data_IF_423871386469
#
_entry.id   IF_423871386469
#
_cell.length_a   1.000
_cell.length_b   1.000
_cell.length_c   1.000
_cell.angle_alpha   90.00
_cell.angle_beta   90.00
_cell.angle_gamma   90.00
#
_symmetry.space_group_name_H-M   'P 1'
#
loop_
_entity.id
_entity.type
_entity.pdbx_description
1 polymer ?
#
# COMPACT_ATOMS: atom_id res chain seq x y z
N UNK A 1 -13.27 15.01 -7.69
CA UNK A 1 -13.19 14.28 -6.45
C UNK A 1 -14.64 14.60 -5.88
N UNK A 2 -15.19 13.31 -5.37
CA UNK A 2 -16.12 12.51 -4.63
C UNK A 2 -15.78 13.58 -2.95
N UNK A 3 -17.28 13.65 -2.47
CA UNK A 3 -17.39 14.19 -0.86
C UNK A 3 -18.01 13.71 -0.21
N UNK A 4 -18.38 13.60 0.96
CA UNK A 4 -19.12 13.05 1.82
C UNK A 4 -19.69 13.74 3.25
N UNK A 5 -20.42 14.66 3.58
CA UNK A 5 -20.95 15.02 4.55
C UNK A 5 -21.41 14.13 5.64
N UNK A 6 -21.43 14.27 6.73
CA UNK A 6 -21.93 13.55 7.96
C UNK A 6 -22.33 14.56 9.63
N UNK A 7 -23.40 14.35 9.73
CA UNK A 7 -23.56 14.96 11.26
C UNK A 7 -23.48 13.92 12.15
N UNK A 8 -22.41 14.37 13.41
CA UNK A 8 -22.11 13.96 14.65
C UNK A 8 -22.92 14.20 15.29
N UNK A 9 -23.82 13.24 16.22
CA UNK A 9 -24.81 13.23 17.59
C UNK A 9 -23.55 13.72 18.62
N UNK A 10 -24.38 13.39 19.78
CA UNK A 10 -23.54 13.28 21.00
C UNK A 10 -22.68 12.19 21.32
N UNK A 11 -23.41 10.99 20.52
CA UNK A 11 -22.87 9.96 21.05
C UNK A 11 -21.63 9.41 21.78
N UNK A 12 -20.29 10.56 20.81
CA UNK A 12 -19.37 10.14 20.97
C UNK A 12 -18.69 11.01 21.73
N UNK A 13 -19.47 12.67 22.68
CA UNK A 13 -19.29 13.30 23.12
C UNK A 13 -19.29 14.50 22.60
N UNK A 14 -20.42 15.28 23.66
CA UNK A 14 -20.75 16.79 23.24
C UNK A 14 -19.87 17.23 22.32
N UNK A 15 -18.53 17.30 22.84
CA UNK A 15 -17.21 18.17 21.95
C UNK A 15 -17.05 17.58 20.44
N UNK A 16 -17.65 16.41 20.17
CA UNK A 16 -17.55 15.62 18.59
C UNK A 16 -18.51 16.66 17.85
N UNK A 17 -20.11 16.62 18.66
CA UNK A 17 -20.82 16.89 17.70
C UNK A 17 -20.67 18.30 16.65
N UNK A 18 -21.58 17.70 15.57
CA UNK A 18 -21.62 18.72 14.37
C UNK A 18 -21.50 18.18 12.95
N UNK A 19 -21.55 19.10 12.25
CA UNK A 19 -21.23 18.77 10.68
C UNK A 19 -19.30 18.51 10.29
N UNK A 20 -19.41 17.17 9.86
CA UNK A 20 -17.71 16.99 9.55
C UNK A 20 -18.02 17.06 7.80
N UNK A 21 -17.03 17.31 7.08
CA UNK A 21 -17.05 17.18 5.42
C UNK A 21 -15.73 16.63 5.06
N UNK A 22 -15.93 15.68 5.05
CA UNK A 22 -14.88 14.87 3.63
C UNK A 22 -14.52 14.90 2.38
N UNK A 23 -13.60 14.98 1.96
CA UNK A 23 -13.63 15.07 0.33
C UNK A 23 -12.49 13.81 -0.33
N UNK A 24 -12.15 13.18 -1.02
CA UNK A 24 -11.38 12.57 -1.70
C UNK A 24 -9.94 13.43 -2.26
N UNK A 25 -8.84 12.91 -0.92
CA UNK A 25 -7.46 13.44 -1.50
C UNK A 25 -6.86 13.35 -2.97
N UNK A 26 -6.35 13.89 -3.70
CA UNK A 26 -5.44 13.47 -4.77
C UNK A 26 -4.53 12.09 -4.58
N UNK A 27 -4.27 11.35 -5.45
CA UNK A 27 -3.09 10.57 -5.75
C UNK A 27 -1.69 11.09 -5.06
N UNK A 28 -1.66 12.10 -5.56
CA UNK A 28 0.02 13.00 -5.41
C UNK A 28 -0.12 12.97 -3.99
N UNK A 29 -1.19 13.29 -3.18
CA UNK A 29 -1.18 13.95 -1.99
C UNK A 29 -1.37 12.70 -0.94
N UNK A 30 -1.83 11.08 -1.18
CA UNK A 30 -1.99 10.14 -0.60
C UNK A 30 -0.19 9.52 -0.52
N UNK A 31 0.30 9.88 -1.58
CA UNK A 31 1.63 9.23 -1.74
C UNK A 31 2.34 9.95 -0.91
N UNK A 32 2.35 11.36 -0.97
CA UNK A 32 3.33 11.64 -0.12
C UNK A 32 3.13 11.46 1.72
N UNK A 33 1.88 11.54 1.31
CA UNK A 33 1.18 10.85 3.47
C UNK A 33 1.93 9.28 3.62
N UNK A 34 2.25 8.55 2.48
CA UNK A 34 3.08 7.36 2.56
C UNK A 34 4.18 7.59 2.96
N UNK A 35 5.13 8.14 1.66
CA UNK A 35 6.63 8.39 1.85
C UNK A 35 6.84 9.18 3.15
N UNK A 36 5.98 10.19 3.41
CA UNK A 36 6.20 10.63 4.76
C UNK A 36 6.40 10.10 6.13
N UNK A 37 5.61 9.05 6.20
CA UNK A 37 5.70 7.88 7.53
C UNK A 37 6.14 6.35 7.32
N UNK A 38 6.59 6.09 5.78
CA UNK A 38 7.14 5.51 5.66
C UNK A 38 8.87 5.46 5.31
N UNK A 39 9.86 5.00 6.13
CA UNK A 39 11.08 4.58 5.84
C UNK A 39 11.71 3.58 4.55
N UNK A 40 12.47 4.11 3.90
CA UNK A 40 13.09 2.93 2.95
C UNK A 40 14.44 2.93 3.02
N UNK A 41 15.21 1.64 2.83
CA UNK A 41 16.46 1.14 2.69
C UNK A 41 16.74 2.37 1.80
N UNK A 42 17.87 3.03 1.65
CA UNK A 42 18.66 3.98 1.04
C UNK A 42 19.45 3.01 -0.50
N UNK A 43 19.82 1.90 -0.49
CA UNK A 43 20.14 1.19 -1.55
C UNK A 43 19.30 0.24 -2.31
N UNK A 44 18.09 -0.43 -1.57
CA UNK A 44 17.42 -1.59 -1.84
C UNK A 44 16.40 -0.90 -2.49
N UNK A 45 15.83 0.16 -1.81
CA UNK A 45 14.65 0.59 -1.79
C UNK A 45 13.55 -0.12 -0.81
N UNK A 46 14.01 -0.97 -0.33
CA UNK A 46 13.14 -1.84 0.45
C UNK A 46 12.23 -0.94 1.85
N UNK A 47 11.35 -1.10 1.94
CA UNK A 47 10.88 -0.63 3.59
C UNK A 47 11.11 -1.28 4.69
N UNK A 48 12.16 -0.10 5.48
CA UNK A 48 12.31 -0.87 6.72
C UNK A 48 11.76 -0.54 7.53
N UNK A 49 10.47 0.31 7.39
CA UNK A 49 9.64 0.74 8.55
C UNK A 49 8.49 1.34 7.69
N UNK A 50 7.17 1.32 8.40
CA UNK A 50 6.18 2.47 8.05
C UNK A 50 4.82 2.47 9.39
N UNK A 51 4.80 3.75 9.57
CA UNK A 51 4.15 3.82 10.73
C UNK A 51 2.60 3.83 10.42
N UNK A 52 1.95 2.88 10.43
CA UNK A 52 0.25 2.73 9.06
C UNK A 52 -0.82 3.67 10.28
N UNK A 53 -0.47 3.65 11.51
CA UNK A 53 -1.30 4.65 12.50
C UNK A 53 -1.32 5.99 12.28
N UNK A 54 -0.20 6.50 11.74
CA UNK A 54 0.42 8.15 11.31
C UNK A 54 -0.38 8.42 9.73
N UNK A 55 -0.04 7.23 8.99
CA UNK A 55 -0.59 7.39 7.87
C UNK A 55 -2.01 7.37 7.70
N UNK A 56 -2.64 6.83 8.24
CA UNK A 56 -4.15 6.47 8.61
C UNK A 56 -4.73 8.15 8.81
N UNK A 57 -4.06 8.40 10.28
CA UNK A 57 -4.58 9.87 10.92
C UNK A 57 -4.35 11.12 9.66
N UNK A 58 -3.14 11.13 9.35
CA UNK A 58 -2.66 12.17 8.55
C UNK A 58 -4.07 12.04 7.20
N UNK A 59 -3.91 11.12 6.75
CA UNK A 59 -5.38 10.63 5.59
C UNK A 59 -6.20 10.87 6.09
N UNK A 60 -6.53 10.52 7.15
CA UNK A 60 -8.15 11.25 7.36
C UNK A 60 -8.11 12.92 7.87
N UNK A 61 -7.18 13.14 8.20
CA UNK A 61 -7.43 14.75 8.59
C UNK A 61 -6.75 15.33 7.15
N UNK A 62 -6.32 14.98 6.32
CA UNK A 62 -6.38 15.34 4.99
C UNK A 62 -7.13 15.55 4.31
N UNK A 63 -8.34 14.32 3.94
CA UNK A 63 -9.78 14.03 3.84
C UNK A 63 -10.60 15.32 4.51
N UNK A 64 -10.42 15.46 5.61
CA UNK A 64 -11.10 16.19 6.72
C UNK A 64 -11.31 18.16 6.21
N UNK A 65 -11.99 18.37 5.41
CA UNK A 65 -12.09 20.04 4.66
C UNK A 65 -12.94 20.51 5.40
N UNK A 66 -13.91 20.04 6.29
CA UNK A 66 -14.80 20.79 7.01
C UNK A 66 -15.27 20.12 8.36
N UNK A 67 -14.95 20.91 9.67
CA UNK A 67 -15.28 20.65 11.39
C UNK A 67 -16.11 21.44 11.79
N UNK A 68 -16.48 21.30 12.93
CA UNK A 68 -17.79 22.11 14.03
C UNK A 68 -15.82 23.13 14.63
N UNK A 69 -16.25 24.01 14.62
CA UNK A 69 -15.00 24.80 14.99
C UNK A 69 -14.75 25.27 16.93
N UNK A 70 -15.60 24.58 17.65
CA UNK A 70 -15.52 24.48 18.96
C UNK A 70 -14.81 23.55 19.03
N UNK A 71 -14.50 22.49 18.84
CA UNK A 71 -13.32 21.63 18.71
C UNK A 71 -12.73 20.29 17.68
N UNK A 72 -11.85 21.12 16.90
CA UNK A 72 -11.14 20.85 15.48
C UNK A 72 -10.56 19.46 16.02
N UNK A 73 -10.54 18.60 14.91
CA UNK A 73 -9.98 17.21 15.08
C UNK A 73 -8.98 17.51 14.41
N UNK A 74 -7.59 17.15 15.41
CA UNK A 74 -6.44 17.41 15.03
C UNK A 74 -5.46 16.09 15.17
N UNK A 75 -3.90 16.52 14.35
CA UNK A 75 -3.54 15.36 14.30
C UNK A 75 -3.05 14.29 15.38
N UNK A 76 -2.77 15.35 16.45
CA UNK A 76 -2.69 14.95 17.77
C UNK A 76 -3.51 14.42 18.72
N UNK A 77 -4.52 14.67 18.13
CA UNK A 77 -6.04 13.80 18.86
C UNK A 77 -6.29 12.52 18.43
N UNK A 78 -5.91 12.39 16.94
CA UNK A 78 -6.02 11.47 16.32
C UNK A 78 -4.99 10.25 16.63
N UNK A 79 -3.71 10.70 17.11
CA UNK A 79 -2.53 9.89 17.60
C UNK A 79 -2.19 9.48 18.52
N UNK A 80 -2.75 10.35 19.64
CA UNK A 80 -3.15 10.14 21.09
C UNK A 80 -3.42 9.38 21.73
N UNK A 81 -2.93 8.34 22.34
CA UNK A 81 -3.07 7.30 23.28
C UNK A 81 -4.19 7.48 24.05
N UNK A 82 -3.67 8.41 24.99
CA UNK A 82 -4.64 8.65 26.19
C UNK A 82 -6.00 9.59 26.14
N UNK A 83 -4.99 10.82 25.25
CA UNK A 83 -6.37 11.85 25.18
C UNK A 83 -6.99 12.02 23.47
N UNK A 84 -6.86 10.90 23.47
CA UNK A 84 -7.21 10.47 21.39
C UNK A 84 -8.51 10.75 21.19
N UNK A 85 -9.11 10.55 20.31
CA UNK A 85 -10.86 10.63 19.59
C UNK A 85 -11.14 9.11 20.28
N UNK A 86 -12.74 9.10 20.66
CA UNK A 86 -13.11 7.49 20.94
C UNK A 86 -13.02 7.07 19.57
N UNK A 87 -12.65 5.32 20.40
CA UNK A 87 -12.17 4.25 19.27
C UNK A 87 -13.61 4.24 17.83
N UNK A 88 -14.62 4.42 18.61
CA UNK A 88 -15.98 4.22 17.19
C UNK A 88 -15.85 5.56 16.32
N UNK A 89 -15.48 6.51 16.76
CA UNK A 89 -15.40 7.64 16.11
C UNK A 89 -14.07 7.57 15.13
N UNK A 90 -12.57 6.95 15.55
CA UNK A 90 -11.48 7.19 14.27
C UNK A 90 -12.29 5.82 13.76
N UNK A 91 -13.00 4.77 13.78
CA UNK A 91 -13.10 3.60 12.54
C UNK A 91 -14.40 4.58 11.83
N UNK A 92 -15.13 5.22 12.26
CA UNK A 92 -16.54 6.06 11.33
C UNK A 92 -15.75 6.74 10.47
N UNK A 93 -14.43 7.55 10.74
CA UNK A 93 -13.56 8.11 9.76
C UNK A 93 -12.92 7.94 9.21
N UNK A 94 -12.25 6.38 9.32
CA UNK A 94 -11.39 5.58 8.64
C UNK A 94 -12.32 4.91 7.46
N UNK A 95 -13.72 4.40 7.62
CA UNK A 95 -14.65 3.68 6.95
C UNK A 95 -15.04 5.06 5.41
N UNK A 96 -15.09 6.44 6.38
CA UNK A 96 -15.46 6.96 5.21
C UNK A 96 -14.14 7.63 4.52
N UNK A 97 -13.45 7.83 5.21
CA UNK A 97 -11.77 8.19 3.97
C UNK A 97 -11.94 7.00 2.85
N UNK A 98 -11.97 5.68 3.85
CA UNK A 98 -11.25 4.46 2.99
C UNK A 98 -12.44 4.81 1.73
N UNK A 99 -13.46 5.11 2.14
CA UNK A 99 -14.47 4.77 0.51
C UNK A 99 -14.36 5.86 -0.47
N UNK A 100 -13.83 6.78 0.05
CA UNK A 100 -13.80 8.05 -0.32
C UNK A 100 -12.14 7.71 -1.45
N UNK A 101 -11.60 7.70 -0.95
CA UNK A 101 -10.03 7.49 -1.56
C UNK A 101 -10.03 5.78 -1.96
N UNK A 102 -11.20 5.62 -2.44
CA UNK A 102 -11.09 3.83 -3.15
C UNK A 102 -10.18 2.78 -2.93
N UNK A 103 -9.68 2.34 -1.37
CA UNK A 103 -8.72 1.81 -1.37
C UNK A 103 -8.72 0.66 -1.93
N UNK A 104 -7.97 -0.12 -2.49
CA UNK A 104 -8.22 -1.91 -2.61
C UNK A 104 -7.88 -2.38 -1.72
N UNK A 105 -8.53 -4.07 -1.70
CA UNK A 105 -8.59 -4.83 -0.52
C UNK A 105 -6.82 -4.87 0.08
N UNK A 106 -6.29 -4.60 -1.04
CA UNK A 106 -4.36 -5.36 -0.59
C UNK A 106 -3.72 -3.94 -0.06
N UNK A 107 -4.63 -2.91 -0.27
CA UNK A 107 -4.15 -1.65 0.51
C UNK A 107 -4.44 -1.36 1.75
N UNK A 108 -5.59 -1.62 2.14
CA UNK A 108 -6.47 -2.16 3.36
C UNK A 108 -6.00 -3.04 4.25
N UNK A 109 -5.30 -3.76 3.58
CA UNK A 109 -4.51 -5.10 4.91
C UNK A 109 -3.30 -4.33 4.66
N UNK A 110 -2.44 -3.67 3.76
CA UNK A 110 -1.30 -3.09 4.04
C UNK A 110 -1.03 -1.90 5.32
N UNK A 111 -2.52 -1.48 5.61
CA UNK A 111 -2.90 -0.34 6.26
C UNK A 111 -3.02 -0.73 7.86
N UNK A 112 -3.80 -2.06 7.67
CA UNK A 112 -4.22 -2.62 8.52
C UNK A 112 -3.35 -3.56 9.68
N UNK A 113 -2.79 -3.92 9.24
CA UNK A 113 -1.77 -5.39 9.55
C UNK A 113 -1.04 -4.60 10.95
N UNK A 114 -0.95 -5.36 11.89
CA UNK A 114 0.22 -5.11 12.72
C UNK A 114 1.28 -5.59 12.32
N UNK A 115 2.59 -5.13 12.36
CA UNK A 115 3.49 -6.44 11.59
C UNK A 115 3.61 -7.14 12.84
N UNK A 116 3.53 -8.12 13.31
CA UNK A 116 3.63 -9.54 13.57
C UNK A 116 4.26 -10.05 12.28
N UNK A 117 5.87 -10.11 12.71
CA UNK A 117 6.80 -11.51 12.23
C UNK A 117 6.19 -12.94 11.82
N UNK A 118 5.98 -12.77 10.39
CA UNK A 118 5.99 -13.95 10.22
C UNK A 118 6.49 -14.09 8.64
N UNK A 119 7.70 -13.95 8.52
CA UNK A 119 8.55 -14.17 7.07
C UNK A 119 7.99 -15.76 6.57
N UNK A 120 7.32 -15.97 5.39
CA UNK A 120 7.35 -17.25 5.30
C UNK A 120 8.57 -17.27 4.13
N UNK A 121 9.92 -17.34 4.81
CA UNK A 121 10.89 -17.99 4.00
C UNK A 121 10.53 -19.52 3.15
N UNK A 122 10.13 -19.25 1.63
CA UNK A 122 10.12 -20.75 1.23
C UNK A 122 11.08 -21.17 1.26
N UNK A 123 11.15 -22.75 1.65
CA UNK A 123 12.62 -23.40 1.88
C UNK A 123 13.03 -23.70 0.66
N UNK A 124 14.33 -22.60 -0.70
CA UNK A 124 14.91 -23.12 -1.11
C UNK A 124 15.38 -24.43 -1.48
N UNK A 125 15.02 -24.90 -2.46
CA UNK A 125 16.34 -26.32 -2.36
C UNK A 125 17.08 -26.22 -2.85
N UNK A 126 18.14 -26.25 -1.58
CA UNK A 126 19.62 -26.65 -1.91
C UNK A 126 20.08 -27.72 -2.79
N UNK A 127 20.33 -27.71 -3.91
CA UNK A 127 20.77 -28.29 -4.98
C UNK A 127 22.10 -28.48 -4.65
N UNK A 128 22.68 -29.86 -3.71
CA UNK A 128 23.66 -29.95 -3.48
C UNK A 128 24.87 -30.00 -4.93
N UNK A 129 26.14 -29.62 -4.82
CA UNK A 129 27.28 -29.82 -5.16
C UNK A 129 27.52 -31.02 -4.84
N UNK A 130 27.88 -32.39 -5.74
CA UNK A 130 28.36 -33.29 -5.75
C UNK A 130 28.97 -33.82 -7.03
N UNK A 131 30.71 -33.65 -6.93
CA UNK A 131 31.92 -33.54 -7.74
C UNK A 131 32.22 -35.11 -7.70
N UNK A 132 32.37 -35.76 -8.35
CA UNK A 132 32.86 -36.78 -8.90
C UNK A 132 33.31 -37.49 -10.94
N UNK A 133 34.67 -37.34 -10.78
CA UNK A 133 34.99 -37.90 -12.08
C UNK A 133 35.13 -38.96 -11.98
N UNK A 134 35.05 -39.23 -13.53
CA UNK A 134 35.86 -40.35 -14.45
C UNK A 134 35.53 -40.16 -15.80
N UNK A 135 36.02 -41.00 -16.84
CA UNK A 135 35.74 -40.66 -18.44
C UNK A 135 36.12 -42.00 -19.04
N UNK A 136 36.04 -42.20 -19.97
CA UNK A 136 35.63 -41.38 -21.94
C UNK A 136 35.18 -42.67 -22.40
N UNK A 137 34.88 -41.73 -23.51
CA UNK A 137 34.34 -42.86 -24.86
C UNK A 137 32.63 -43.27 -25.02
N UNK A 138 32.41 -43.28 -26.04
CA UNK A 138 31.83 -42.62 -27.44
C UNK A 138 30.86 -42.92 -28.27
N UNK A 139 30.49 -41.46 -29.27
CA UNK A 139 29.90 -41.40 -30.43
C UNK A 139 28.90 -40.65 -30.74
N UNK A 140 28.75 -39.98 -31.65
CA UNK A 140 28.85 -38.99 -32.95
C UNK A 140 27.57 -39.98 -33.21
N UNK A 141 26.58 -38.93 -34.68
CA UNK A 141 26.89 -37.66 -35.38
C UNK A 141 25.61 -37.04 -35.12
N UNK A 142 25.66 -35.78 -35.51
CA UNK A 142 24.50 -34.75 -36.18
C UNK A 142 23.39 -35.26 -36.29
N UNK A 143 22.35 -33.98 -36.31
CA UNK A 143 22.54 -31.99 -36.96
C UNK A 143 22.04 -31.24 -36.59
N UNK A 144 22.44 -30.25 -36.93
CA UNK A 144 22.31 -28.79 -36.54
C UNK A 144 21.82 -28.42 -38.52
N UNK A 145 20.99 -27.49 -38.49
CA UNK A 145 21.39 -26.16 -39.20
C UNK A 145 20.95 -25.36 -38.28
N UNK A 146 22.08 -24.08 -38.98
CA UNK A 146 21.39 -22.79 -39.40
C UNK A 146 21.46 -22.59 -40.33
N UNK A 147 20.82 -21.41 -40.59
CA UNK A 147 20.98 -20.24 -41.83
C UNK A 147 20.21 -19.65 -43.05
N UNK A 148 19.32 -18.45 -42.66
CA UNK A 148 19.21 -17.52 -43.40
C UNK A 148 18.67 -17.57 -45.02
N UNK A 149 17.85 -16.71 -45.35
CA UNK A 149 18.78 -15.40 -46.20
C UNK A 149 17.00 -15.80 -47.26
N UNK A 150 16.49 -14.05 -47.42
CA UNK A 150 16.10 -13.39 -48.60
C UNK A 150 14.89 -13.96 -49.41
N UNK A 151 13.72 -12.65 -49.77
CA UNK A 151 13.14 -12.31 -50.61
C UNK A 151 13.25 -12.62 -52.28
N UNK A 152 12.62 -12.39 -53.15
CA UNK A 152 10.90 -11.71 -53.29
C UNK A 152 10.53 -12.39 -53.89
N UNK A 153 9.28 -11.45 -54.66
CA UNK A 153 8.18 -11.39 -55.50
C UNK A 153 7.07 -11.76 -56.33
N UNK A 154 6.16 -11.89 -56.87
CA UNK A 154 5.64 -10.54 -57.51
C UNK A 154 4.19 -10.87 -57.71
N UNK A 155 3.07 -10.40 -57.87
CA UNK A 155 2.60 -10.07 -59.11
C UNK A 155 0.79 -10.91 -59.03
N UNK A 156 -0.31 -11.16 -59.85
CA UNK A 156 -1.41 -10.04 -59.74
C UNK A 156 -2.38 -10.64 -60.12
N UNK A 157 -3.52 -9.48 -59.94
CA UNK A 157 -5.01 -9.18 -61.32
C UNK A 157 -5.69 -8.27 -60.28
#
# INVERSE_FOLDING_TARGET
MKSETIEIDGRFGEEYRGKYVFKEITWAKRSRIIQKYTKYHKLTGDIESSDFIAIQAETILASLHGQPPSHPITLDKLLGEEEGIPIELGELFSKIVNRLNALSREETAFLSEPSGVKSPIPPSPISGFQKSSVGPQANSPSNLPESSTSTPSSSTS
#
